data_IF_661216841274
#
_entry.id   IF_661216841274
#
_cell.length_a   1.000
_cell.length_b   1.000
_cell.length_c   1.000
_cell.angle_alpha   90.00
_cell.angle_beta   90.00
_cell.angle_gamma   90.00
#
_symmetry.space_group_name_H-M   'P 1'
#
loop_
_entity.id
_entity.type
_entity.pdbx_description
1 polymer ?
#
# COMPACT_ATOMS: atom_id res chain seq x y z
N UNK A 1 -3.82 44.01 14.48
CA UNK A 1 -2.97 43.42 14.22
C UNK A 1 -3.02 42.29 13.26
N UNK A 2 -3.17 41.99 11.78
CA UNK A 2 -3.36 40.85 10.83
C UNK A 2 -2.87 39.48 11.87
N UNK A 3 -3.44 38.11 11.72
CA UNK A 3 -2.90 37.13 11.91
C UNK A 3 -2.17 36.77 10.74
N UNK A 4 -1.16 36.59 10.26
CA UNK A 4 -0.60 35.44 8.90
C UNK A 4 -1.94 33.94 8.95
N UNK A 5 -1.92 33.94 7.64
CA UNK A 5 -3.31 33.24 7.26
C UNK A 5 -2.44 32.33 5.90
N UNK A 6 -2.91 31.25 5.77
CA UNK A 6 -2.59 30.28 4.57
C UNK A 6 -3.53 29.46 4.55
N UNK A 7 -3.78 29.22 2.87
CA UNK A 7 -4.87 28.50 2.07
C UNK A 7 -4.45 26.90 2.30
N UNK A 8 -5.08 26.25 2.57
CA UNK A 8 -5.20 25.10 2.81
C UNK A 8 -5.08 23.96 1.06
N UNK A 9 -4.68 23.30 0.89
CA UNK A 9 -4.54 22.99 -0.43
C UNK A 9 -5.44 21.87 -0.57
N UNK A 10 -5.76 21.22 0.69
CA UNK A 10 -7.24 19.81 0.63
C UNK A 10 -8.45 20.36 0.48
N UNK A 11 -8.37 21.15 1.23
CA UNK A 11 -10.17 21.23 1.38
C UNK A 11 -10.19 23.01 1.16
N UNK A 12 -8.97 23.60 0.22
CA UNK A 12 -8.80 25.46 -0.26
C UNK A 12 -9.37 26.79 0.68
N UNK A 13 -10.13 26.26 2.05
CA UNK A 13 -10.23 26.93 2.92
C UNK A 13 -9.16 27.71 3.52
N UNK A 14 -9.40 29.31 4.27
CA UNK A 14 -8.30 29.59 4.30
C UNK A 14 -8.00 29.55 6.09
N UNK A 15 -7.03 29.49 6.53
CA UNK A 15 -6.89 29.23 8.18
C UNK A 15 -5.70 30.14 8.63
N UNK A 16 -5.61 30.46 10.30
CA UNK A 16 -4.33 30.76 10.77
C UNK A 16 -3.07 30.33 10.28
N UNK A 17 -1.87 30.37 10.61
CA UNK A 17 -1.06 29.33 10.33
C UNK A 17 -0.81 28.60 11.05
N UNK A 18 -0.84 28.69 12.61
CA UNK A 18 -1.17 27.93 13.60
C UNK A 18 -1.39 26.37 13.16
N UNK A 19 -2.96 26.70 12.38
CA UNK A 19 -3.65 25.40 11.93
C UNK A 19 -2.83 24.44 10.90
N UNK A 20 -1.32 24.97 10.27
CA UNK A 20 -0.50 24.53 9.73
C UNK A 20 1.00 23.23 10.36
N UNK A 21 1.43 22.56 10.11
CA UNK A 21 2.43 22.16 10.84
C UNK A 21 3.82 22.48 10.60
N UNK A 22 4.92 22.12 11.04
CA UNK A 22 6.05 22.63 9.97
C UNK A 22 6.23 21.51 9.86
N UNK A 23 7.06 20.94 8.42
CA UNK A 23 7.36 20.19 8.02
C UNK A 23 8.70 19.79 8.28
N UNK A 24 8.99 18.84 8.88
CA UNK A 24 10.19 18.39 9.44
C UNK A 24 11.27 17.55 8.91
N UNK A 25 10.95 17.93 7.23
CA UNK A 25 12.30 17.33 6.44
C UNK A 25 12.91 18.60 5.51
N UNK A 26 12.27 19.93 6.01
CA UNK A 26 12.91 21.16 5.09
C UNK A 26 13.73 22.32 6.18
N UNK A 27 14.70 22.44 5.81
CA UNK A 27 15.56 23.58 6.15
C UNK A 27 15.69 24.58 5.38
N UNK A 28 15.45 25.73 5.92
CA UNK A 28 14.53 25.92 6.55
C UNK A 28 13.51 25.39 7.52
N UNK A 29 12.67 25.39 8.21
CA UNK A 29 11.48 24.62 8.34
C UNK A 29 10.03 25.45 7.34
N UNK A 30 9.70 25.30 6.54
CA UNK A 30 8.63 24.84 6.03
C UNK A 30 6.99 24.95 6.48
N UNK A 31 6.33 25.44 6.36
CA UNK A 31 4.88 24.77 6.94
C UNK A 31 4.32 23.76 5.85
N UNK A 32 3.91 22.94 6.39
CA UNK A 32 2.64 22.04 5.59
C UNK A 32 1.58 22.90 4.71
N UNK A 33 1.42 22.17 3.20
CA UNK A 33 0.62 22.49 2.24
C UNK A 33 -1.46 22.55 2.84
N UNK A 34 -1.56 21.30 3.75
CA UNK A 34 -2.77 21.02 4.27
C UNK A 34 -2.84 21.60 5.89
N UNK A 35 -4.03 21.86 6.00
CA UNK A 35 -4.72 22.19 7.72
C UNK A 35 -4.28 20.68 8.56
N UNK A 36 -4.47 21.21 9.48
CA UNK A 36 -4.20 19.60 10.65
C UNK A 36 -5.45 18.84 10.87
N UNK A 37 -6.46 19.19 10.70
CA UNK A 37 -7.75 18.63 9.77
C UNK A 37 -7.61 17.95 8.65
N UNK A 38 -7.72 17.95 7.66
CA UNK A 38 -6.62 17.41 6.18
C UNK A 38 -5.96 17.04 6.29
N UNK A 39 -4.97 16.76 7.19
CA UNK A 39 -3.53 16.34 7.33
C UNK A 39 -4.38 14.70 8.10
N UNK A 40 -5.10 15.14 9.05
CA UNK A 40 -5.71 13.97 10.07
C UNK A 40 -6.87 13.00 9.57
N UNK A 41 -7.39 13.95 8.57
CA UNK A 41 -8.38 12.89 7.62
C UNK A 41 -7.71 12.02 6.42
N UNK A 42 -7.06 12.67 6.09
CA UNK A 42 -5.93 11.75 5.03
C UNK A 42 -5.18 10.79 5.95
N UNK A 43 -4.42 10.72 6.85
CA UNK A 43 -4.28 9.25 8.08
C UNK A 43 -4.95 8.50 8.26
N UNK A 44 -5.97 8.65 8.54
CA UNK A 44 -7.18 8.26 8.95
C UNK A 44 -7.95 6.93 7.84
N UNK A 45 -7.73 8.13 6.27
CA UNK A 45 -7.93 7.11 5.23
C UNK A 45 -7.16 6.30 5.04
N UNK A 46 -6.19 6.81 4.79
CA UNK A 46 -4.80 6.09 4.41
C UNK A 46 -4.79 4.90 5.69
N UNK A 47 -4.93 4.77 6.55
CA UNK A 47 -4.71 4.04 7.66
C UNK A 47 -6.04 2.58 7.33
N UNK A 48 -7.59 3.22 6.70
CA UNK A 48 -8.30 2.40 6.77
C UNK A 48 -8.04 1.65 4.95
N UNK A 49 -7.55 1.84 4.18
CA UNK A 49 -6.80 1.62 2.85
C UNK A 49 -5.98 0.38 3.22
N UNK A 50 -5.14 1.20 3.73
CA UNK A 50 -3.86 0.17 4.16
C UNK A 50 -4.54 -1.37 4.94
N UNK A 51 -5.57 -0.98 5.99
CA UNK A 51 -6.24 -2.78 6.20
C UNK A 51 -6.79 -3.15 5.87
N UNK A 52 -7.72 -2.59 4.68
CA UNK A 52 -8.66 -3.27 3.33
C UNK A 52 -7.55 -4.06 2.84
N UNK A 53 -6.70 -3.30 2.11
CA UNK A 53 -5.18 -3.67 1.34
C UNK A 53 -4.42 -5.20 1.53
N UNK A 54 -4.94 -5.25 3.44
CA UNK A 54 -3.71 -5.81 3.70
C UNK A 54 -4.83 -6.86 4.67
N UNK A 55 -6.08 -7.15 4.19
CA UNK A 55 -6.99 -7.75 4.15
C UNK A 55 -7.41 -9.13 2.86
N UNK A 56 -7.41 -7.89 1.59
CA UNK A 56 -7.26 -8.64 0.42
C UNK A 56 -6.56 -9.54 0.57
N UNK A 57 -4.86 -9.05 0.86
CA UNK A 57 -3.51 -9.90 0.55
C UNK A 57 -3.73 -11.05 0.77
N UNK A 58 -4.18 -10.70 2.86
CA UNK A 58 -4.41 -12.28 3.15
C UNK A 58 -5.54 -13.32 2.47
N UNK A 59 -6.61 -12.62 2.18
CA UNK A 59 -7.57 -13.49 1.51
C UNK A 59 -6.84 -14.11 0.10
N UNK A 60 -6.04 -13.37 -0.33
CA UNK A 60 -5.16 -14.02 -1.53
C UNK A 60 -4.27 -15.03 -1.46
N UNK A 61 -3.27 -14.85 -0.27
CA UNK A 61 -2.49 -15.66 0.34
C UNK A 61 -3.39 -17.19 0.68
N UNK A 62 -4.35 -16.67 0.85
CA UNK A 62 -5.59 -18.06 1.47
C UNK A 62 -5.68 -19.02 -0.09
N UNK A 63 -6.07 -18.22 -0.55
CA UNK A 63 -6.79 -18.78 -1.59
C UNK A 63 -5.41 -19.87 -2.52
N UNK A 64 -4.03 -18.85 -2.84
CA UNK A 64 -2.90 -19.51 -3.05
C UNK A 64 -2.35 -20.84 -2.31
N UNK A 65 -2.91 -21.09 -0.91
CA UNK A 65 -2.04 -21.74 0.02
C UNK A 65 -3.18 -22.78 -0.40
N UNK A 66 -4.32 -22.45 -0.06
CA UNK A 66 -5.53 -23.89 -1.07
C UNK A 66 -5.18 -24.43 -1.93
N UNK A 67 -5.10 -23.64 -2.96
CA UNK A 67 -4.18 -24.15 -4.70
C UNK A 67 -3.30 -25.42 -4.45
N UNK A 68 -2.07 -24.86 -3.53
CA UNK A 68 -1.10 -25.22 -3.59
C UNK A 68 -1.44 -26.99 -2.51
N UNK A 69 -2.61 -26.68 -1.71
CA UNK A 69 -3.12 -27.60 -0.74
C UNK A 69 -3.58 -29.17 -1.93
N UNK A 70 -4.57 -28.32 -2.90
CA UNK A 70 -5.34 -29.21 -3.65
C UNK A 70 -4.45 -29.78 -4.88
N UNK A 71 -3.52 -29.19 -5.46
CA UNK A 71 -2.98 -29.78 -6.24
C UNK A 71 -1.47 -30.92 -5.72
N UNK A 72 -1.13 -30.47 -4.34
CA UNK A 72 -0.71 -32.06 -3.97
C UNK A 72 -1.49 -33.12 -3.49
N UNK A 73 -2.87 -32.69 -3.16
CA UNK A 73 -3.90 -33.70 -2.73
C UNK A 73 -4.01 -34.77 -4.12
N UNK A 74 -4.49 -33.81 -5.28
CA UNK A 74 -4.35 -34.60 -6.83
C UNK A 74 -3.18 -35.24 -7.56
N UNK A 75 -1.93 -34.60 -6.81
CA UNK A 75 -0.65 -35.72 -7.11
C UNK A 75 -0.52 -36.65 -6.32
N UNK A 76 -1.49 -36.88 -4.87
CA UNK A 76 -0.94 -38.27 -3.97
C UNK A 76 -2.30 -39.22 -4.51
N UNK A 77 -3.54 -38.55 -5.04
CA UNK A 77 -4.57 -39.70 -5.63
C UNK A 77 -4.35 -39.66 -7.00
N UNK A 78 -3.51 -40.69 -7.34
CA UNK A 78 -3.51 -40.81 -8.80
C UNK A 78 -4.55 -42.11 -9.55
N UNK A 79 -5.18 -42.23 -8.28
CA UNK A 79 -6.29 -43.77 -8.56
C UNK A 79 -7.57 -43.21 -8.63
N UNK A 80 -8.11 -43.25 -9.74
CA UNK A 80 -9.71 -43.52 -9.99
C UNK A 80 -10.45 -42.58 -8.99
N UNK A 81 -10.76 -41.08 -9.49
CA UNK A 81 -12.27 -40.71 -9.42
C UNK A 81 -11.91 -39.63 -10.43
N UNK A 82 -13.23 -39.65 -11.33
CA UNK A 82 -13.56 -38.52 -12.20
C UNK A 82 -14.46 -37.76 -11.63
N UNK A 83 -14.22 -36.71 -10.95
CA UNK A 83 -15.06 -35.73 -9.89
C UNK A 83 -14.31 -34.35 -9.90
N UNK A 84 -15.11 -33.20 -10.63
CA UNK A 84 -15.31 -32.06 -10.22
C UNK A 84 -14.13 -31.52 -9.75
N UNK A 85 -13.46 -30.39 -10.47
CA UNK A 85 -12.55 -29.60 -10.36
C UNK A 85 -12.98 -28.31 -9.21
N UNK A 86 -12.48 -28.12 -8.16
CA UNK A 86 -13.02 -26.97 -7.56
C UNK A 86 -12.78 -25.76 -8.35
N UNK A 87 -13.31 -25.05 -8.65
CA UNK A 87 -13.64 -23.73 -8.89
C UNK A 87 -13.09 -23.06 -8.35
N UNK A 88 -11.23 -22.65 -8.49
CA UNK A 88 -11.19 -21.77 -7.85
C UNK A 88 -10.83 -21.04 -7.90
N UNK A 89 -11.33 -19.72 -6.86
CA UNK A 89 -11.27 -18.14 -7.02
C UNK A 89 -9.93 -17.39 -7.68
N UNK A 90 -10.57 -16.80 -9.34
CA UNK A 90 -9.70 -16.21 -9.78
C UNK A 90 -8.90 -14.93 -8.62
N UNK A 91 -7.40 -14.39 -9.25
CA UNK A 91 -6.64 -13.85 -8.56
C UNK A 91 -7.35 -12.58 -9.18
N UNK A 92 -7.50 -11.63 -7.97
CA UNK A 92 -7.94 -10.12 -8.91
C UNK A 92 -6.72 -9.75 -9.24
N UNK A 93 -6.57 -8.93 -10.13
CA UNK A 93 -6.26 -8.30 -11.67
C UNK A 93 -5.53 -7.18 -10.83
N UNK A 94 -5.96 -6.53 -9.95
CA UNK A 94 -5.16 -5.61 -8.84
C UNK A 94 -5.02 -5.42 -7.37
N UNK A 95 -4.02 -4.74 -7.22
CA UNK A 95 -3.77 -5.06 -5.81
C UNK A 95 -3.53 -3.36 -5.61
N UNK A 96 -4.42 -2.73 -4.30
CA UNK A 96 -3.55 -1.80 -3.65
C UNK A 96 -2.05 -2.26 -2.99
N UNK A 97 -1.06 -0.76 -3.51
CA UNK A 97 0.19 -0.73 -2.75
C UNK A 97 -0.41 0.09 -1.38
N UNK A 98 0.55 -0.63 -0.40
CA UNK A 98 0.86 -0.09 1.02
C UNK A 98 1.27 1.22 1.11
N UNK A 99 2.22 1.48 0.19
CA UNK A 99 3.08 2.71 0.16
C UNK A 99 2.16 4.21 -0.61
N UNK A 100 1.63 3.94 -1.47
CA UNK A 100 0.83 5.02 -2.13
C UNK A 100 -0.64 5.07 -2.32
N UNK A 101 -1.28 3.70 -1.35
CA UNK A 101 -2.23 3.58 -1.02
C UNK A 101 -3.08 3.97 -2.24
N UNK A 102 -2.77 3.38 -3.68
CA UNK A 102 -3.34 3.36 -4.75
C UNK A 102 -3.39 1.90 -5.48
N UNK A 103 -4.62 1.76 -5.65
CA UNK A 103 -5.29 0.31 -6.82
C UNK A 103 -4.09 0.79 -8.18
N UNK A 104 -3.51 -1.07 -8.41
CA UNK A 104 -2.28 -0.81 -9.52
C UNK A 104 -2.29 -2.48 -9.71
N UNK A 105 -2.23 -2.36 -11.31
CA UNK A 105 -2.19 -3.68 -11.71
C UNK A 105 -1.41 -4.73 -11.04
N UNK A 106 -1.78 -6.06 -10.68
CA UNK A 106 -0.94 -7.40 -10.00
C UNK A 106 0.29 -7.42 -10.67
N UNK A 107 0.41 -6.98 -11.96
CA UNK A 107 2.00 -7.01 -12.60
C UNK A 107 3.10 -5.48 -11.88
N UNK A 108 2.31 -4.97 -11.38
CA UNK A 108 3.17 -3.73 -10.78
C UNK A 108 4.10 -4.35 -9.57
N UNK A 109 3.55 -5.10 -9.23
CA UNK A 109 4.08 -5.65 -7.80
C UNK A 109 4.81 -7.31 -7.94
N UNK A 110 6.50 -6.86 -7.26
CA UNK A 110 7.50 -8.47 -7.55
C UNK A 110 6.85 -9.47 -7.24
N UNK A 111 7.01 -10.72 -7.23
CA UNK A 111 6.82 -11.84 -6.26
C UNK A 111 7.60 -12.06 -5.38
N UNK A 112 7.39 -12.54 -4.68
CA UNK A 112 8.09 -12.95 -3.45
C UNK A 112 8.87 -14.28 -3.50
N UNK A 113 9.78 -14.25 -3.91
CA UNK A 113 10.26 -15.71 -4.33
C UNK A 113 10.18 -16.96 -2.85
N UNK A 114 10.39 -16.44 -2.02
CA UNK A 114 10.06 -17.69 -1.10
C UNK A 114 8.47 -18.26 -0.44
N UNK A 115 7.52 -17.16 -0.75
CA UNK A 115 6.24 -17.96 -0.16
C UNK A 115 5.33 -17.40 -1.14
N UNK A 116 5.85 -17.51 -2.72
CA UNK A 116 4.85 -17.35 -4.04
C UNK A 116 3.98 -16.50 -4.07
N UNK A 117 4.32 -15.83 -2.56
CA UNK A 117 3.04 -13.95 -2.57
C UNK A 117 3.97 -13.10 -3.49
N UNK A 118 3.21 -11.73 -3.58
CA UNK A 118 3.64 -10.37 -4.15
C UNK A 118 4.40 -9.30 -3.05
N UNK A 119 4.77 -8.44 -3.37
CA UNK A 119 5.36 -7.76 -2.38
C UNK A 119 4.41 -6.58 -2.19
N UNK A 120 4.42 -5.86 -1.41
CA UNK A 120 3.41 -4.91 -0.34
C UNK A 120 3.42 -3.72 -0.56
N UNK A 121 4.80 -3.72 -1.76
CA UNK A 121 4.55 -2.45 -2.68
C UNK A 121 4.53 -2.09 -3.83
N UNK A 122 4.21 -1.38 -4.70
CA UNK A 122 4.40 -1.35 -6.12
C UNK A 122 5.72 -1.00 -6.55
N UNK A 123 6.07 -1.18 -7.74
CA UNK A 123 7.34 -0.90 -8.34
C UNK A 123 7.96 0.44 -8.07
N UNK A 124 7.08 1.13 -8.69
CA UNK A 124 7.31 2.83 -8.63
C UNK A 124 7.86 3.25 -7.01
N UNK A 125 6.86 2.68 -6.05
CA UNK A 125 6.99 2.81 -4.56
C UNK A 125 8.57 2.14 -4.23
N UNK A 126 8.95 1.20 -4.19
CA UNK A 126 9.83 0.41 -4.05
C UNK A 126 11.35 1.12 -4.92
N UNK A 127 11.52 1.52 -5.54
CA UNK A 127 12.18 2.34 -6.60
C UNK A 127 12.34 3.36 -5.34
N UNK A 128 11.46 4.36 -5.29
CA UNK A 128 11.17 5.25 -4.63
C UNK A 128 12.75 5.22 -3.18
N UNK A 129 11.70 4.59 -2.55
CA UNK A 129 12.43 4.14 -1.02
C UNK A 129 13.41 3.56 -1.30
N UNK A 130 13.93 2.67 -2.07
CA UNK A 130 15.37 2.20 -2.42
C UNK A 130 16.22 3.57 -2.80
N UNK A 131 15.80 4.39 -3.65
CA UNK A 131 16.62 5.62 -4.01
C UNK A 131 16.80 6.38 -2.06
N UNK A 132 15.70 6.49 -1.47
CA UNK A 132 15.68 7.49 -0.34
C UNK A 132 16.54 6.23 0.43
N UNK A 133 17.12 5.21 0.44
CA UNK A 133 17.26 4.66 1.80
C UNK A 133 19.19 4.46 1.49
N UNK A 134 19.92 4.35 -0.06
CA UNK A 134 20.67 4.52 -0.64
C UNK A 134 21.39 5.76 0.15
N UNK A 135 20.32 7.25 -0.45
CA UNK A 135 21.10 8.67 0.23
C UNK A 135 21.39 8.77 1.75
N UNK A 136 20.55 7.89 2.03
CA UNK A 136 21.03 7.87 4.02
C UNK A 136 22.04 7.38 3.80
N UNK A 137 22.19 6.03 3.68
CA UNK A 137 23.40 5.37 3.69
C UNK A 137 24.79 6.11 3.48
N UNK A 138 24.75 7.66 1.86
CA UNK A 138 26.02 8.05 1.80
C UNK A 138 26.20 9.33 2.93
N UNK A 139 25.14 9.60 3.50
CA UNK A 139 25.28 10.66 4.74
C UNK A 139 25.42 10.70 6.21
N UNK A 140 25.72 9.54 6.56
CA UNK A 140 26.13 8.83 7.87
C UNK A 140 26.86 8.49 7.92
#
# INVERSE_FOLDING_TARGET
MDQPTRTCTGCHHTYPISQFRPHRASNPPRLTRQCLTCRLNHRIATRRIRAAARQERAAIMRILSQRSAAAAAAATSTTNTSTDLPTLPQLPSELTCLDCCRERSISEFQPVRATGGLTNQCISCRLRNGRRRRRRRRQG
#
